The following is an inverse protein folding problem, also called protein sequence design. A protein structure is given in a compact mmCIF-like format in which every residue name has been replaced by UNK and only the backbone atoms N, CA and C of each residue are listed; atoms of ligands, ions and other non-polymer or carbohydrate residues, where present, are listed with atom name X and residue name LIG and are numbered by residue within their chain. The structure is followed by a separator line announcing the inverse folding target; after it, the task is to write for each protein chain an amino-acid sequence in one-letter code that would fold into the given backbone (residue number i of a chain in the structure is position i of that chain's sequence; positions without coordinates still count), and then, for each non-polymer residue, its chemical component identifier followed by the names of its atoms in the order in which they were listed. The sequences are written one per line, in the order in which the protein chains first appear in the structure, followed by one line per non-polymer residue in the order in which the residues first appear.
data_IF_426700290757
#
_entry.id   IF_426700290757
#
_cell.length_a   1.000
_cell.length_b   1.000
_cell.length_c   1.000
_cell.angle_alpha   90.00
_cell.angle_beta   90.00
_cell.angle_gamma   90.00
#
_symmetry.space_group_name_H-M   'P 1'
#
loop_
_entity.id
_entity.type
_entity.pdbx_description
1 polymer ?
#
# COMPACT_ATOMS: atom_id res chain seq x y z
N UNK A 1 -45.30 -32.29 0.48
CA UNK A 1 -43.93 -31.78 -0.54
C UNK A 1 -42.66 -30.89 0.05
N UNK A 2 -41.96 -31.81 0.72
CA UNK A 2 -40.89 -31.49 1.21
C UNK A 2 -39.80 -32.53 1.91
N UNK A 3 -39.46 -33.46 1.58
CA UNK A 3 -38.48 -34.76 2.32
C UNK A 3 -37.66 -34.20 2.61
N UNK A 4 -37.43 -33.90 4.00
CA UNK A 4 -35.89 -33.35 4.76
C UNK A 4 -35.14 -34.69 4.89
N UNK A 5 -33.98 -34.46 3.57
CA UNK A 5 -33.50 -35.58 3.45
C UNK A 5 -32.12 -35.87 4.48
N UNK A 6 -32.65 -36.08 5.97
CA UNK A 6 -31.49 -36.27 6.82
C UNK A 6 -30.02 -36.64 6.83
N UNK A 7 -29.34 -35.72 5.92
CA UNK A 7 -27.94 -36.59 5.84
C UNK A 7 -27.44 -37.64 7.02
N UNK A 8 -26.81 -38.52 6.61
CA UNK A 8 -26.67 -39.45 7.59
C UNK A 8 -24.91 -38.85 8.64
N UNK A 9 -25.13 -38.89 9.72
CA UNK A 9 -23.99 -37.98 10.65
C UNK A 9 -22.58 -38.62 10.23
N UNK A 10 -22.08 -39.10 9.28
CA UNK A 10 -20.87 -39.37 9.14
C UNK A 10 -20.55 -38.50 8.01
N UNK A 11 -21.62 -37.78 7.12
CA UNK A 11 -21.19 -37.10 5.95
C UNK A 11 -21.84 -35.67 6.78
N UNK A 12 -21.92 -35.61 8.01
CA UNK A 12 -22.03 -33.66 8.13
C UNK A 12 -20.97 -33.85 9.01
N UNK A 13 -19.70 -34.58 9.53
CA UNK A 13 -18.93 -34.68 10.12
C UNK A 13 -17.83 -34.68 9.26
N UNK A 14 -18.08 -35.44 7.84
CA UNK A 14 -17.15 -35.66 6.70
C UNK A 14 -17.51 -33.95 6.23
N UNK A 15 -17.64 -33.57 5.98
CA UNK A 15 -18.30 -32.22 5.79
C UNK A 15 -17.70 -31.17 6.52
N UNK A 16 -17.47 -31.14 8.10
CA UNK A 16 -17.12 -30.17 9.08
C UNK A 16 -15.60 -30.48 8.93
N UNK A 17 -15.36 -31.43 8.55
CA UNK A 17 -13.44 -31.69 8.99
C UNK A 17 -13.11 -30.94 7.89
N UNK A 18 -13.82 -31.21 6.39
CA UNK A 18 -13.28 -30.39 5.21
C UNK A 18 -13.27 -28.92 5.18
N UNK A 19 -14.08 -28.62 5.80
CA UNK A 19 -14.02 -26.88 6.25
C UNK A 19 -13.54 -26.58 7.41
N UNK A 20 -12.64 -27.77 8.28
CA UNK A 20 -11.84 -27.04 9.07
C UNK A 20 -10.31 -27.76 8.64
N UNK A 21 -10.20 -28.44 7.55
CA UNK A 21 -9.21 -28.76 6.51
C UNK A 21 -8.57 -27.22 5.76
N UNK A 22 -10.05 -27.01 5.41
CA UNK A 22 -9.62 -26.08 4.09
C UNK A 22 -9.83 -24.51 4.62
N UNK A 23 -9.07 -24.47 6.48
CA UNK A 23 -9.42 -23.63 6.97
C UNK A 23 -9.19 -21.90 6.49
N UNK A 24 -9.45 -20.88 7.63
CA UNK A 24 -9.67 -19.56 7.26
C UNK A 24 -8.59 -18.59 7.23
N UNK A 25 -7.12 -19.21 6.61
CA UNK A 25 -5.83 -18.78 6.36
C UNK A 25 -5.76 -18.95 5.11
N UNK A 26 -7.07 -19.68 4.15
CA UNK A 26 -7.23 -19.12 2.68
C UNK A 26 -7.68 -17.98 2.58
N UNK A 27 -8.42 -17.29 3.40
CA UNK A 27 -9.51 -16.09 3.23
C UNK A 27 -8.38 -15.16 4.07
N UNK A 28 -8.12 -15.17 4.98
CA UNK A 28 -6.24 -14.06 5.37
C UNK A 28 -5.46 -13.59 3.92
N UNK A 29 -5.02 -14.71 3.88
CA UNK A 29 -4.14 -14.86 2.32
C UNK A 29 -4.67 -14.05 1.56
N UNK A 30 -6.08 -14.42 1.11
CA UNK A 30 -6.57 -13.45 -0.44
C UNK A 30 -6.73 -11.82 0.46
N UNK A 31 -7.34 -11.78 1.47
CA UNK A 31 -7.59 -10.56 2.41
C UNK A 31 -6.18 -9.67 2.13
N UNK A 32 -5.13 -9.97 2.51
CA UNK A 32 -3.89 -9.68 2.28
C UNK A 32 -3.64 -9.30 1.19
N UNK A 33 -3.39 -10.46 0.03
CA UNK A 33 -3.11 -10.19 -1.31
C UNK A 33 -3.98 -8.91 -1.57
N UNK A 34 -5.15 -8.99 -1.34
CA UNK A 34 -6.09 -7.75 -1.97
C UNK A 34 -5.84 -6.49 -1.53
N UNK A 35 -5.16 -6.43 -0.39
CA UNK A 35 -4.67 -5.27 0.45
C UNK A 35 -3.44 -4.37 -0.35
N UNK A 36 -2.44 -5.27 -0.50
CA UNK A 36 -1.45 -5.05 -1.05
C UNK A 36 -1.64 -4.78 -2.66
N UNK A 37 -2.20 -5.17 -3.21
CA UNK A 37 -2.80 -4.82 -4.43
C UNK A 37 -3.39 -3.71 -4.77
N UNK A 38 -4.58 -3.27 -3.66
CA UNK A 38 -5.16 -1.81 -3.38
C UNK A 38 -3.47 -1.08 -3.07
N UNK A 39 -2.48 -1.09 -2.25
CA UNK A 39 -1.58 -0.03 -1.63
C UNK A 39 -0.55 0.07 -3.25
N UNK A 40 -0.35 -1.27 -4.26
CA UNK A 40 0.65 -1.15 -5.30
C UNK A 40 -0.38 0.10 -6.18
N UNK A 41 -1.89 -0.04 -6.26
CA UNK A 41 -2.49 0.62 -7.26
C UNK A 41 -2.59 2.23 -7.03
N UNK A 42 -2.36 1.95 -5.41
CA UNK A 42 -2.70 3.88 -5.36
C UNK A 42 -1.28 4.24 -4.94
N UNK A 43 -0.01 3.64 -4.48
CA UNK A 43 1.16 4.13 -4.53
C UNK A 43 1.92 4.34 -5.78
N UNK A 44 1.09 4.08 -7.27
CA UNK A 44 1.53 4.15 -8.65
C UNK A 44 0.77 5.33 -9.27
N UNK A 45 -0.62 5.64 -8.66
CA UNK A 45 -1.83 6.77 -8.83
C UNK A 45 -1.17 7.78 -8.32
N UNK A 46 -0.36 7.94 -7.37
CA UNK A 46 0.31 9.07 -6.71
C UNK A 46 1.61 9.32 -7.14
N UNK A 47 2.28 8.55 -7.26
CA UNK A 47 3.59 8.50 -8.16
C UNK A 47 4.68 8.35 -7.09
N UNK A 48 4.76 7.34 -6.27
CA UNK A 48 5.15 6.79 -5.29
C UNK A 48 6.91 5.88 -6.18
N UNK A 49 6.56 5.59 -7.34
CA UNK A 49 7.20 4.28 -7.94
C UNK A 49 7.04 4.37 -9.27
N UNK A 50 7.99 4.47 -10.28
CA UNK A 50 8.24 4.92 -11.78
C UNK A 50 7.47 3.47 -12.50
N UNK A 51 7.19 3.46 -13.59
CA UNK A 51 6.67 2.08 -14.93
C UNK A 51 7.28 1.38 -13.64
N UNK A 52 6.64 0.09 -13.80
CA UNK A 52 6.83 -1.49 -12.78
C UNK A 52 8.10 -1.66 -13.87
N UNK A 53 8.70 -2.21 -13.35
CA UNK A 53 9.76 -3.16 -14.30
C UNK A 53 8.64 -4.70 -15.00
N UNK A 54 9.75 -4.91 -16.32
CA UNK A 54 8.46 -6.19 -16.54
C UNK A 54 8.26 -7.17 -15.62
N UNK A 55 8.50 -7.23 -14.60
CA UNK A 55 8.48 -8.47 -13.94
C UNK A 55 7.31 -7.85 -12.32
N UNK A 56 6.79 -6.50 -12.40
CA UNK A 56 6.14 -5.56 -11.42
C UNK A 56 7.22 -4.91 -10.34
N UNK A 57 6.47 -4.17 -9.06
CA UNK A 57 7.78 -4.23 -8.30
C UNK A 57 8.24 -4.97 -7.68
N UNK A 58 9.65 -4.81 -7.40
CA UNK A 58 10.52 -5.56 -5.95
C UNK A 58 9.96 -5.10 -4.94
N UNK A 59 10.02 -6.73 -4.02
CA UNK A 59 9.87 -5.64 -2.31
C UNK A 59 10.59 -5.07 -2.17
N UNK A 60 11.73 -4.25 -2.48
CA UNK A 60 12.44 -2.99 -1.78
C UNK A 60 12.16 -2.05 -2.57
N UNK A 61 11.25 -2.04 -3.82
CA UNK A 61 10.94 -0.68 -4.36
C UNK A 61 9.65 -0.13 -3.37
N UNK A 62 8.43 -1.57 -3.56
CA UNK A 62 7.37 -1.24 -2.77
C UNK A 62 7.57 -1.03 -1.09
N UNK A 63 9.49 -1.39 -0.60
CA UNK A 63 9.03 -0.69 0.77
C UNK A 63 9.50 0.67 0.97
N UNK A 64 10.47 1.05 -0.29
CA UNK A 64 10.88 2.26 -0.16
C UNK A 64 9.87 3.22 -0.80
N UNK A 65 8.30 3.18 -1.03
CA UNK A 65 7.65 3.52 -2.06
C UNK A 65 6.66 3.85 -0.64
N UNK A 66 6.09 2.87 0.45
CA UNK A 66 5.68 2.78 1.74
C UNK A 66 6.52 4.04 2.57
N UNK A 67 7.96 3.57 2.78
CA UNK A 67 8.41 4.71 3.16
C UNK A 67 8.44 6.08 2.69
N UNK A 68 7.97 6.51 1.49
CA UNK A 68 8.24 7.67 1.16
C UNK A 68 6.61 8.26 1.33
N UNK A 69 5.48 7.73 1.02
CA UNK A 69 4.18 7.68 1.37
C UNK A 69 3.91 8.13 3.21
N UNK A 70 4.87 7.33 3.87
CA UNK A 70 4.43 7.45 5.22
C UNK A 70 5.24 9.08 5.79
N UNK A 71 6.45 9.40 5.06
CA UNK A 71 6.92 10.76 5.26
C UNK A 71 5.85 12.03 4.91
N UNK A 72 5.52 11.64 3.72
CA UNK A 72 4.20 12.71 3.40
C UNK A 72 3.26 13.16 4.51
N UNK A 73 3.21 11.63 4.50
CA UNK A 73 1.68 11.94 5.81
C UNK A 73 2.10 11.87 7.26
N UNK A 74 3.30 11.92 7.29
CA UNK A 74 4.11 12.03 9.30
C UNK A 74 3.19 10.88 9.73
N UNK A 75 3.37 9.58 9.04
CA UNK A 75 3.43 8.42 10.03
C UNK A 75 4.44 8.18 10.29
N UNK A 76 5.35 7.01 11.37
CA UNK A 76 6.31 6.28 11.54
C UNK A 76 6.86 5.78 9.99
N UNK A 77 8.26 6.12 9.66
CA UNK A 77 8.83 5.51 7.79
C UNK A 77 9.67 4.19 8.27
N UNK A 78 7.99 3.16 8.45
CA UNK A 78 8.67 1.68 8.79
C UNK A 78 9.12 0.72 7.82
N UNK A 79 8.12 1.57 6.69
CA UNK A 79 8.22 0.44 5.18
C UNK A 79 7.31 -0.29 5.17
N UNK A 80 6.45 -0.82 6.60
CA UNK A 80 5.14 -1.74 6.58
C UNK A 80 4.32 -0.81 6.28
N UNK A 81 3.25 -1.55 5.72
CA UNK A 81 1.41 -1.94 5.54
C UNK A 81 1.35 -1.73 6.59
N UNK A 82 1.32 -1.28 7.77
CA UNK A 82 0.44 -1.06 8.94
C UNK A 82 -0.87 -0.91 8.55
N UNK A 83 -1.69 -0.98 10.06
CA UNK A 83 -3.18 -0.19 10.27
C UNK A 83 -3.25 1.23 9.89
N UNK A 84 -1.96 1.73 10.20
CA UNK A 84 -2.09 3.51 10.42
C UNK A 84 -1.67 4.01 8.88
N UNK A 85 -1.02 3.37 8.04
CA UNK A 85 -0.19 3.73 6.64
C UNK A 85 -1.87 3.06 5.68
N UNK A 86 -2.83 2.03 5.90
CA UNK A 86 -3.74 1.70 5.08
C UNK A 86 -5.10 2.41 5.56
N UNK A 87 -4.95 2.94 6.91
CA UNK A 87 -6.06 3.86 7.04
C UNK A 87 -5.61 4.94 6.48
N UNK A 88 -4.70 5.64 6.73
CA UNK A 88 -4.00 7.01 5.54
C UNK A 88 -4.74 6.77 4.19
N UNK A 89 -4.27 5.74 3.72
CA UNK A 89 -4.45 5.50 2.16
C UNK A 89 -5.83 5.64 1.62
N UNK A 90 -6.55 5.32 2.80
CA UNK A 90 -7.94 5.21 2.39
C UNK A 90 -8.80 6.50 2.95
N UNK A 91 -8.51 7.57 3.30
CA UNK A 91 -9.10 8.84 3.30
C UNK A 91 -9.05 9.74 1.99
N UNK A 92 -10.13 10.80 1.43
CA UNK A 92 -10.44 11.44 0.70
C UNK A 92 -9.59 12.31 0.16
N UNK A 93 -9.16 12.18 -1.01
CA UNK A 93 -7.70 13.13 -1.23
C UNK A 93 -7.80 13.83 -2.39
N UNK A 94 -7.08 14.89 -2.77
CA UNK A 94 -7.03 15.18 -4.56
C UNK A 94 -6.12 14.41 -5.00
N UNK A 95 -6.71 14.33 -6.43
CA UNK A 95 -5.84 13.24 -7.63
C UNK A 95 -4.67 13.28 -8.17
N UNK A 96 -4.14 14.74 -7.38
CA UNK A 96 -2.56 15.01 -7.87
C UNK A 96 -1.35 13.91 -7.65
N UNK A 97 -0.81 14.01 -8.46
CA UNK A 97 0.53 13.19 -7.51
C UNK A 97 1.41 13.56 -6.24
N UNK A 98 2.28 12.93 -5.57
CA UNK A 98 2.40 13.46 -4.56
C UNK A 98 4.23 13.47 -4.91
N UNK A 99 4.82 13.13 -6.34
CA UNK A 99 5.97 13.43 -5.93
C UNK A 99 6.38 14.85 -7.23
N UNK A 100 5.57 14.93 -7.87
CA UNK A 100 5.78 16.15 -8.71
C UNK A 100 5.40 17.23 -8.06
N UNK A 101 4.96 17.50 -6.32
CA UNK A 101 4.89 18.53 -5.71
C UNK A 101 6.04 18.27 -4.99
N UNK A 102 6.55 17.26 -4.41
CA UNK A 102 8.19 17.04 -3.83
C UNK A 102 9.40 17.59 -5.16
N UNK A 103 9.06 17.21 -6.45
CA UNK A 103 10.17 17.95 -7.12
C UNK A 103 10.05 19.42 -7.47
N UNK A 104 8.57 19.59 -7.26
CA UNK A 104 8.94 21.02 -7.18
C UNK A 104 9.24 22.12 -6.01
N UNK A 105 8.46 21.17 -5.33
CA UNK A 105 9.10 22.02 -3.49
C UNK A 105 11.27 21.50 -3.39
N UNK A 106 11.51 20.72 -4.01
CA UNK A 106 12.75 20.44 -3.92
C UNK A 106 13.83 21.96 -4.58
N UNK A 107 13.18 21.98 -5.74
CA UNK A 107 13.65 22.61 -6.84
C UNK A 107 13.57 24.27 -6.16
N UNK A 108 12.40 24.86 -5.78
CA UNK A 108 11.96 26.07 -5.40
C UNK A 108 12.92 25.96 -3.96
N UNK A 109 13.50 25.46 -2.76
CA UNK A 109 14.28 25.42 -1.80
C UNK A 109 15.97 25.58 -2.59
N UNK A 110 16.31 24.62 -3.37
CA UNK A 110 17.19 24.62 -4.31
C UNK A 110 17.48 26.22 -4.53
N UNK A 111 16.51 26.80 -5.26
CA UNK A 111 16.83 28.19 -5.81
C UNK A 111 16.97 29.05 -4.78
N UNK A 112 15.91 29.17 -3.65
CA UNK A 112 16.46 30.03 -2.57
C UNK A 112 17.86 30.29 -2.17
N UNK A 113 18.40 28.58 -1.77
CA UNK A 113 19.76 28.62 -1.07
C UNK A 113 20.75 28.70 -2.10
N UNK A 114 20.49 29.00 -3.65
CA UNK A 114 21.59 29.26 -4.48
C UNK A 114 21.60 30.84 -4.57
N UNK A 115 20.78 31.40 -4.27
CA UNK A 115 20.39 33.17 -4.41
C UNK A 115 21.03 33.49 -3.22
N UNK A 116 20.43 32.88 -1.92
CA UNK A 116 21.59 33.58 -0.24
C UNK A 116 23.06 33.06 -0.52
N UNK A 117 23.40 32.10 -0.96
CA UNK A 117 24.89 31.63 -1.61
C UNK A 117 25.45 32.96 -2.09
N UNK A 118 24.85 33.39 -3.61
CA UNK A 118 25.34 34.28 -4.60
C UNK A 118 25.21 35.84 -3.85
N UNK A 119 24.53 35.62 -2.77
CA UNK A 119 24.52 37.36 -1.74
C UNK A 119 25.71 37.58 -0.50
N UNK A 120 25.63 36.09 -0.40
CA UNK A 120 26.78 36.08 0.75
C UNK A 120 28.41 36.49 0.08
N UNK A 121 28.49 35.70 -1.04
CA UNK A 121 30.06 35.88 -1.60
C UNK A 121 30.18 37.52 -2.11
N UNK A 122 29.02 38.35 -2.30
CA UNK A 122 29.27 39.73 -2.40
C UNK A 122 29.44 40.65 -1.08
N UNK A 123 30.47 39.94 -0.26
CA UNK A 123 30.56 40.89 1.00
C UNK A 123 31.53 40.32 1.35
#
# INVERSE_FOLDING_TARGET
MEAAVAAPVGFVLRVLLLQLLLGPGASLEREARSRLRAAEMFLEKYGYFDDPAPHGLTSAQFTEAVREFQWVTHLPRSGVLDASTVHQMSLPRCGVSDMESHAAWAKRVQALLSGRRAKMRRR
#
